data_IF_168230591738
#
_entry.id   IF_168230591738
#
_cell.length_a   1.000
_cell.length_b   1.000
_cell.length_c   1.000
_cell.angle_alpha   90.00
_cell.angle_beta   90.00
_cell.angle_gamma   90.00
#
_symmetry.space_group_name_H-M   'P 1'
#
loop_
_entity.id
_entity.type
_entity.pdbx_description
1 polymer ?
#
# COMPACT_ATOMS: atom_id res chain seq x y z
N UNK A 1 17.94 -24.11 28.43
CA UNK A 1 19.03 -23.72 27.27
C UNK A 1 19.20 -22.38 27.57
N UNK A 2 19.94 -21.40 28.07
CA UNK A 2 19.98 -20.11 28.54
C UNK A 2 20.68 -19.68 26.54
N UNK A 3 20.41 -19.16 26.16
CA UNK A 3 21.05 -18.83 24.41
C UNK A 3 21.57 -17.57 25.04
N UNK A 4 22.06 -17.84 24.30
CA UNK A 4 23.56 -16.33 24.82
C UNK A 4 22.85 -15.11 24.05
N UNK A 5 21.95 -14.64 24.55
CA UNK A 5 21.70 -12.97 24.09
C UNK A 5 22.67 -12.18 23.73
N UNK A 6 23.18 -11.73 22.65
CA UNK A 6 24.57 -10.52 22.36
C UNK A 6 23.79 -9.83 22.50
N UNK A 7 24.39 -8.95 23.83
CA UNK A 7 24.15 -7.45 24.84
C UNK A 7 23.54 -6.42 23.43
N UNK A 8 24.10 -6.58 22.67
CA UNK A 8 23.83 -5.47 21.91
C UNK A 8 22.76 -5.88 21.64
N UNK A 9 21.78 -6.78 21.07
CA UNK A 9 20.89 -6.85 20.56
C UNK A 9 19.47 -6.14 21.50
N UNK A 10 20.07 -6.69 22.89
CA UNK A 10 19.05 -5.91 23.30
C UNK A 10 18.81 -4.57 23.92
N UNK A 11 20.16 -3.76 23.70
CA UNK A 11 20.69 -2.40 23.92
C UNK A 11 19.78 -2.03 22.60
N UNK A 12 19.20 -2.48 21.45
CA UNK A 12 18.57 -2.37 20.07
C UNK A 12 17.12 -2.29 20.48
N UNK A 13 16.47 -3.16 21.13
CA UNK A 13 15.31 -3.63 21.40
C UNK A 13 15.04 -2.73 22.34
N UNK A 14 15.88 -2.07 23.56
CA UNK A 14 15.38 -1.27 24.40
C UNK A 14 15.43 0.25 23.92
N UNK A 15 16.22 0.42 22.88
CA UNK A 15 15.97 1.98 22.24
C UNK A 15 15.08 1.39 21.70
N UNK A 16 14.22 0.90 20.84
CA UNK A 16 13.33 0.95 19.63
C UNK A 16 11.73 1.09 20.57
N UNK A 17 12.13 0.35 21.73
CA UNK A 17 10.83 0.52 23.06
C UNK A 17 10.76 1.55 23.42
N UNK A 18 11.63 2.18 23.78
CA UNK A 18 11.88 3.51 24.36
C UNK A 18 11.81 4.81 23.50
N UNK A 19 11.98 4.60 22.40
CA UNK A 19 11.92 5.59 21.56
C UNK A 19 10.07 5.86 20.69
N UNK A 20 9.67 4.45 20.66
CA UNK A 20 8.43 4.28 20.58
C UNK A 20 7.48 4.57 21.65
N UNK A 21 7.62 3.91 22.67
CA UNK A 21 6.82 4.69 23.46
C UNK A 21 6.92 6.06 24.36
N UNK A 22 8.24 7.27 24.12
CA UNK A 22 8.59 8.06 24.53
C UNK A 22 7.55 8.86 23.44
N UNK A 23 7.69 8.35 21.59
CA UNK A 23 7.26 9.46 20.88
C UNK A 23 5.64 8.94 21.10
N UNK A 24 4.87 8.20 21.64
CA UNK A 24 3.49 8.13 22.55
C UNK A 24 3.06 9.02 23.45
N UNK A 25 3.84 8.97 24.23
CA UNK A 25 3.83 9.92 25.37
C UNK A 25 3.95 11.64 24.67
N UNK A 26 4.70 11.92 24.04
CA UNK A 26 4.75 13.36 23.36
C UNK A 26 3.50 13.77 22.42
N UNK A 27 2.33 12.80 21.97
CA UNK A 27 0.83 12.52 21.00
C UNK A 27 0.38 12.91 22.08
N UNK A 28 -0.02 12.17 23.61
CA UNK A 28 -0.72 12.72 25.17
C UNK A 28 -0.57 14.04 25.47
N UNK A 29 0.89 14.62 25.25
CA UNK A 29 1.02 16.00 26.33
C UNK A 29 0.77 17.07 25.37
N UNK A 30 0.04 17.69 25.65
CA UNK A 30 0.22 19.00 24.53
C UNK A 30 1.67 20.34 24.80
N UNK A 31 2.23 20.14 25.91
CA UNK A 31 3.26 20.70 26.44
C UNK A 31 4.64 20.69 25.79
N UNK A 32 4.75 19.05 24.71
CA UNK A 32 5.89 18.43 24.33
C UNK A 32 5.80 18.35 22.83
N UNK A 33 5.21 19.99 22.17
CA UNK A 33 4.71 19.69 20.84
C UNK A 33 6.30 19.50 20.39
N UNK A 34 7.15 20.30 20.75
CA UNK A 34 8.71 20.68 19.88
C UNK A 34 9.45 19.23 19.70
N UNK A 35 9.27 18.16 21.01
CA UNK A 35 9.80 16.91 21.13
C UNK A 35 8.78 15.71 20.08
N UNK A 36 7.63 16.46 20.29
CA UNK A 36 7.16 15.34 19.46
C UNK A 36 7.33 15.41 17.98
N UNK A 37 7.47 17.07 17.47
CA UNK A 37 8.14 17.51 15.80
C UNK A 37 9.44 16.73 15.80
N UNK A 38 10.50 17.40 16.75
CA UNK A 38 11.97 16.41 16.41
C UNK A 38 11.93 14.90 16.22
N UNK A 39 10.78 13.86 16.72
CA UNK A 39 10.71 12.47 17.32
C UNK A 39 9.77 12.26 15.78
N UNK A 40 9.02 12.96 15.22
CA UNK A 40 8.41 12.59 14.04
C UNK A 40 9.45 12.90 13.14
N UNK A 41 10.41 13.71 12.52
CA UNK A 41 11.41 14.16 11.92
C UNK A 41 12.71 12.92 11.70
N UNK A 42 12.43 12.83 13.04
CA UNK A 42 13.60 11.42 12.87
C UNK A 42 13.37 10.33 12.37
N UNK A 43 11.50 9.50 13.06
CA UNK A 43 10.62 8.92 12.18
C UNK A 43 10.97 8.86 10.94
N UNK A 44 10.41 9.91 10.12
CA UNK A 44 10.29 10.43 8.75
C UNK A 44 11.25 10.06 8.29
N UNK A 45 12.84 10.56 8.80
CA UNK A 45 14.10 10.75 8.17
C UNK A 45 14.39 8.68 8.12
N UNK A 46 14.19 8.46 9.25
CA UNK A 46 14.20 6.53 9.10
C UNK A 46 13.44 5.95 8.09
N UNK A 47 11.94 6.29 8.20
CA UNK A 47 11.44 5.55 7.26
C UNK A 47 12.22 6.08 5.74
N UNK A 48 12.31 7.13 5.49
CA UNK A 48 13.01 7.59 3.77
C UNK A 48 14.33 6.83 3.68
N UNK A 49 15.04 6.17 5.05
CA UNK A 49 16.26 5.89 5.12
C UNK A 49 15.57 4.25 4.75
N UNK A 50 14.71 3.20 5.16
CA UNK A 50 14.27 2.32 5.14
C UNK A 50 13.38 2.26 3.87
N UNK A 51 12.93 2.98 3.24
CA UNK A 51 12.65 2.57 2.00
C UNK A 51 13.46 3.07 0.84
N UNK A 52 14.87 3.59 0.74
CA UNK A 52 15.98 3.69 0.10
C UNK A 52 16.96 1.81 0.42
N UNK A 53 16.76 1.72 2.13
CA UNK A 53 17.33 0.44 2.15
C UNK A 53 16.41 -1.06 1.34
N UNK A 54 15.29 -1.02 1.45
CA UNK A 54 14.48 -1.51 0.66
C UNK A 54 14.67 -1.67 -1.10
N UNK A 55 14.77 -0.02 -1.44
CA UNK A 55 14.88 -0.47 -3.24
C UNK A 55 16.45 -0.98 -3.46
N UNK A 56 17.67 -0.59 -2.32
CA UNK A 56 19.03 -0.68 -2.78
C UNK A 56 19.10 -2.28 -2.38
N UNK A 57 18.23 -2.93 -1.51
CA UNK A 57 17.94 -4.77 -1.75
C UNK A 57 17.38 -5.09 -2.72
N UNK A 58 16.36 -4.58 -3.39
CA UNK A 58 15.65 -5.75 -4.12
C UNK A 58 16.71 -5.31 -5.54
N UNK A 59 17.34 -3.85 -5.40
CA UNK A 59 18.00 -3.92 -6.63
C UNK A 59 19.49 -4.85 -6.82
N UNK A 60 19.97 -4.89 -5.52
CA UNK A 60 21.06 -5.94 -5.43
C UNK A 60 21.03 -7.30 -5.63
N UNK A 61 19.55 -7.60 -5.38
CA UNK A 61 19.14 -9.22 -5.36
C UNK A 61 18.99 -9.71 -6.71
N UNK A 62 18.73 -8.36 -7.74
CA UNK A 62 18.42 -8.53 -8.95
C UNK A 62 19.74 -8.20 -10.07
N UNK A 63 20.35 -7.38 -9.21
CA UNK A 63 21.83 -7.50 -10.21
C UNK A 63 23.04 -9.00 -9.88
N UNK A 64 22.67 -8.94 -8.54
CA UNK A 64 23.91 -9.88 -8.53
C UNK A 64 23.27 -11.46 -9.26
N UNK A 65 22.22 -11.36 -9.16
CA UNK A 65 21.08 -12.91 -9.97
C UNK A 65 21.84 -12.72 -11.58
N UNK A 66 21.60 -11.25 -11.96
CA UNK A 66 22.23 -11.01 -13.60
C UNK A 66 23.92 -11.44 -13.81
N UNK A 67 24.55 -10.67 -12.62
CA UNK A 67 25.74 -11.27 -12.97
C UNK A 67 26.85 -12.59 -12.48
N UNK A 68 25.70 -13.01 -11.99
CA UNK A 68 25.65 -14.78 -11.41
C UNK A 68 25.22 -16.19 -12.61
N UNK A 69 24.94 -15.58 -13.90
CA UNK A 69 23.95 -15.94 -15.04
C UNK A 69 22.95 -16.86 -14.26
N UNK A 70 22.21 -16.82 -12.96
CA UNK A 70 21.32 -17.20 -12.44
C UNK A 70 19.93 -16.80 -12.94
N UNK A 71 19.81 -15.76 -13.25
CA UNK A 71 18.77 -14.67 -13.85
C UNK A 71 18.22 -15.42 -14.94
N UNK A 72 16.69 -15.24 -14.92
CA UNK A 72 15.72 -15.69 -15.87
C UNK A 72 15.41 -14.19 -16.24
N UNK A 73 15.04 -13.63 -17.67
CA UNK A 73 14.53 -12.90 -18.24
C UNK A 73 14.10 -11.60 -17.62
N UNK A 74 13.05 -11.99 -15.95
CA UNK A 74 12.57 -11.04 -15.49
C UNK A 74 13.32 -10.37 -14.73
N UNK A 75 14.97 -10.81 -14.16
CA UNK A 75 15.50 -9.88 -13.32
C UNK A 75 16.33 -8.76 -14.18
N UNK A 76 16.47 -9.15 -15.96
CA UNK A 76 16.68 -8.26 -16.48
C UNK A 76 15.49 -6.70 -16.74
N UNK A 77 14.19 -7.56 -16.94
CA UNK A 77 13.30 -6.74 -17.11
C UNK A 77 12.81 -5.99 -15.78
N UNK A 78 13.39 -6.21 -14.62
CA UNK A 78 12.83 -5.08 -13.10
C UNK A 78 14.23 -4.71 -13.52
N UNK A 79 15.31 -4.77 -13.64
CA UNK A 79 16.51 -3.62 -13.40
C UNK A 79 16.13 -2.54 -14.44
N UNK A 80 15.80 -2.83 -15.54
CA UNK A 80 15.86 -2.02 -16.79
C UNK A 80 14.38 -1.25 -16.26
N UNK A 81 13.14 -2.18 -16.24
CA UNK A 81 12.27 -0.78 -15.91
C UNK A 81 12.49 -0.46 -14.54
N UNK A 82 13.26 -0.65 -13.82
CA UNK A 82 13.42 0.35 -12.00
C UNK A 82 14.08 1.59 -12.49
N UNK A 83 15.25 1.31 -13.70
CA UNK A 83 15.82 2.55 -13.99
C UNK A 83 15.21 3.58 -14.91
N UNK A 84 14.69 3.14 -15.96
CA UNK A 84 13.25 4.22 -17.10
C UNK A 84 12.15 4.57 -16.05
N UNK A 85 11.75 4.21 -14.77
CA UNK A 85 10.75 4.55 -14.30
C UNK A 85 11.58 5.68 -13.16
N UNK A 86 12.68 5.18 -12.77
CA UNK A 86 13.55 6.15 -12.09
C UNK A 86 13.92 7.44 -12.62
N UNK A 87 14.34 7.29 -14.04
CA UNK A 87 14.47 8.49 -14.78
C UNK A 87 13.53 9.28 -15.15
N UNK A 88 12.12 8.80 -15.80
CA UNK A 88 10.98 9.28 -15.69
C UNK A 88 10.49 10.15 -14.64
N UNK A 89 10.48 9.73 -13.92
CA UNK A 89 10.68 10.09 -12.05
C UNK A 89 11.69 11.40 -12.05
N UNK A 90 12.48 11.34 -12.34
CA UNK A 90 13.46 12.39 -11.83
C UNK A 90 13.16 13.36 -13.16
N UNK A 91 12.58 13.43 -14.13
CA UNK A 91 12.58 14.14 -15.35
C UNK A 91 12.17 15.76 -14.76
N UNK A 92 10.74 15.77 -13.85
CA UNK A 92 10.58 17.19 -13.60
C UNK A 92 11.73 17.73 -12.86
N UNK A 93 12.27 17.38 -11.96
CA UNK A 93 13.57 18.12 -11.20
C UNK A 93 14.67 17.86 -12.75
N UNK A 94 14.98 18.05 -13.44
CA UNK A 94 15.94 18.75 -14.09
C UNK A 94 15.60 19.87 -14.84
N UNK A 95 16.65 20.53 -14.97
CA UNK A 95 16.47 22.16 -15.30
C UNK A 95 16.31 22.44 -16.74
N UNK A 96 16.20 23.57 -16.84
CA UNK A 96 15.07 23.34 -18.64
C UNK A 96 16.07 23.65 -19.52
N UNK A 97 16.89 23.12 -19.84
CA UNK A 97 17.81 23.28 -21.04
C UNK A 97 17.64 21.49 -22.06
N UNK A 98 17.58 20.85 -21.02
CA UNK A 98 17.40 19.32 -22.18
C UNK A 98 16.54 19.25 -22.44
N UNK A 99 15.50 19.29 -22.11
CA UNK A 99 14.32 19.04 -22.72
C UNK A 99 12.65 19.83 -22.58
N UNK A 100 12.17 19.94 -23.87
CA UNK A 100 11.23 21.24 -23.64
C UNK A 100 10.02 20.64 -22.88
N UNK A 101 9.32 21.71 -21.65
CA UNK A 101 8.19 21.62 -21.32
C UNK A 101 7.17 20.16 -21.57
N UNK A 102 6.65 20.67 -22.91
CA UNK A 102 5.77 19.60 -24.13
C UNK A 102 6.39 17.79 -23.69
N UNK A 103 7.95 17.99 -24.01
CA UNK A 103 8.67 16.71 -23.78
C UNK A 103 8.30 15.88 -22.54
N UNK A 104 8.93 16.81 -21.80
CA UNK A 104 8.39 16.44 -20.58
C UNK A 104 6.90 15.74 -19.90
N UNK A 105 6.05 16.37 -20.28
CA UNK A 105 4.59 15.90 -20.15
C UNK A 105 4.59 15.15 -20.40
N UNK A 106 4.79 14.89 -22.04
CA UNK A 106 4.65 13.09 -22.54
C UNK A 106 5.41 12.52 -21.99
N UNK A 107 6.29 12.48 -21.54
CA UNK A 107 6.89 11.55 -20.66
C UNK A 107 6.34 11.26 -19.94
N UNK A 108 5.88 12.22 -19.15
CA UNK A 108 5.40 11.74 -17.83
C UNK A 108 4.11 11.16 -17.99
N UNK A 109 3.27 11.49 -19.03
CA UNK A 109 1.86 11.13 -19.45
C UNK A 109 2.45 9.38 -19.96
N UNK A 110 3.32 9.32 -20.85
CA UNK A 110 3.41 8.09 -20.92
C UNK A 110 3.94 6.94 -19.70
N UNK A 111 4.80 7.21 -18.57
CA UNK A 111 4.98 6.79 -17.47
C UNK A 111 3.64 6.32 -16.72
N UNK A 112 2.70 7.17 -16.44
CA UNK A 112 1.87 7.05 -15.85
C UNK A 112 0.64 6.29 -16.61
N UNK A 113 0.41 6.25 -17.65
CA UNK A 113 -0.24 5.26 -18.74
C UNK A 113 0.18 4.00 -18.87
N UNK A 114 1.24 3.75 -19.08
CA UNK A 114 1.95 2.70 -19.76
C UNK A 114 2.55 1.72 -18.50
N UNK A 115 3.18 2.34 -17.22
CA UNK A 115 4.10 1.58 -16.23
C UNK A 115 2.97 1.94 -14.83
N UNK A 116 2.41 2.94 -14.47
CA UNK A 116 2.04 3.25 -13.22
C UNK A 116 0.67 2.51 -13.27
N UNK A 117 -0.33 3.09 -14.15
CA UNK A 117 -1.82 2.89 -14.00
C UNK A 117 -1.77 0.88 -14.90
N UNK A 118 -0.93 0.20 -14.91
CA UNK A 118 -1.02 -0.87 -15.54
C UNK A 118 -0.66 -2.11 -14.19
N UNK A 119 0.37 -0.79 -13.49
CA UNK A 119 0.94 -1.84 -12.77
C UNK A 119 0.00 -1.95 -10.91
N UNK A 120 -0.74 -0.84 -11.29
CA UNK A 120 -1.58 -0.70 -10.11
C UNK A 120 -2.44 -1.24 -10.04
N UNK A 121 -2.99 -1.32 -11.64
CA UNK A 121 -4.27 -2.16 -11.55
C UNK A 121 -4.14 -3.90 -11.52
N UNK A 122 -2.84 -4.02 -11.74
CA UNK A 122 -2.07 -5.89 -11.45
C UNK A 122 -1.81 -6.15 -10.02
N UNK A 123 -1.76 -4.97 -9.09
CA UNK A 123 -1.74 -5.55 -7.86
C UNK A 123 -3.15 -4.83 -7.20
N UNK A 124 -4.13 -4.66 -8.05
CA UNK A 124 -5.59 -4.20 -7.08
C UNK A 124 -6.16 -5.32 -7.45
N UNK A 125 -5.73 -5.94 -8.76
CA UNK A 125 -6.25 -7.11 -9.33
C UNK A 125 -5.97 -8.42 -8.23
N UNK A 126 -4.93 -8.69 -7.60
CA UNK A 126 -4.05 -9.24 -6.75
C UNK A 126 -4.89 -8.90 -5.47
N UNK A 127 -4.69 -7.96 -5.16
CA UNK A 127 -5.80 -7.74 -3.85
C UNK A 127 -7.17 -8.18 -4.10
N UNK A 128 -7.43 -7.92 -5.09
CA UNK A 128 -9.39 -8.52 -5.48
C UNK A 128 -9.49 -10.24 -5.73
N UNK A 129 -8.18 -10.39 -5.87
CA UNK A 129 -8.08 -12.53 -6.03
C UNK A 129 -8.11 -12.87 -4.44
N UNK A 130 -7.30 -11.97 -3.66
CA UNK A 130 -7.17 -12.77 -2.56
C UNK A 130 -8.20 -12.11 -1.51
N UNK A 131 -8.89 -10.89 -1.96
CA UNK A 131 -9.77 -10.79 -0.75
C UNK A 131 -11.06 -11.86 -1.37
N UNK A 132 -11.22 -12.36 -2.52
CA UNK A 132 -12.14 -13.11 -2.83
C UNK A 132 -12.02 -14.59 -2.39
N UNK A 133 -10.54 -15.30 -2.82
CA UNK A 133 -10.38 -16.30 -2.07
C UNK A 133 -10.68 -16.40 -0.35
N UNK A 134 -10.36 -14.92 0.26
CA UNK A 134 -10.45 -14.95 1.63
C UNK A 134 -11.59 -15.09 2.53
N UNK A 135 -12.17 -14.14 1.03
CA UNK A 135 -14.22 -14.46 1.77
C UNK A 135 -14.71 -15.75 1.08
N UNK A 136 -14.35 -16.49 -0.05
CA UNK A 136 -14.82 -17.62 -0.20
C UNK A 136 -14.22 -18.72 1.08
N UNK A 137 -13.28 -18.43 1.62
CA UNK A 137 -12.92 -19.16 3.05
C UNK A 137 -13.50 -18.39 3.86
N UNK A 138 -13.89 -17.43 4.49
CA UNK A 138 -14.95 -17.34 5.48
C UNK A 138 -16.49 -18.01 4.97
N UNK A 139 -16.93 -18.09 4.05
CA UNK A 139 -18.42 -18.31 3.26
C UNK A 139 -18.49 -19.94 4.00
N UNK A 140 -17.09 -20.65 3.98
CA UNK A 140 -17.39 -21.81 4.57
C UNK A 140 -17.49 -22.19 6.00
N UNK A 141 -17.64 -21.08 6.66
CA UNK A 141 -17.49 -20.89 8.06
C UNK A 141 -19.41 -20.72 8.61
N UNK A 142 -19.73 -21.35 9.67
CA UNK A 142 -21.43 -20.91 9.64
C UNK A 142 -21.76 -19.77 9.41
N UNK A 143 -22.78 -19.21 9.18
CA UNK A 143 -23.31 -18.06 9.04
C UNK A 143 -23.56 -17.09 9.57
N UNK A 144 -22.92 -16.11 9.86
CA UNK A 144 -22.71 -14.62 10.57
C UNK A 144 -23.37 -13.58 10.30
N UNK A 145 -24.45 -13.02 10.56
CA UNK A 145 -24.86 -11.59 10.53
C UNK A 145 -24.15 -10.46 9.33
N UNK A 146 -23.04 -10.84 10.22
CA UNK A 146 -21.88 -9.83 9.34
C UNK A 146 -21.91 -10.52 7.77
N UNK A 147 -21.91 -11.74 7.63
CA UNK A 147 -21.35 -12.53 6.13
C UNK A 147 -22.59 -12.33 5.66
N UNK A 148 -23.94 -12.35 5.91
CA UNK A 148 -24.97 -12.42 4.98
C UNK A 148 -25.10 -10.45 4.76
N UNK A 149 -25.15 -9.54 5.73
CA UNK A 149 -24.77 -8.14 4.89
C UNK A 149 -23.32 -8.58 3.89
N UNK A 150 -22.30 -9.06 4.19
CA UNK A 150 -21.20 -8.91 2.94
C UNK A 150 -21.39 -9.54 2.03
N UNK A 151 -22.41 -10.95 2.09
CA UNK A 151 -22.90 -10.87 0.53
C UNK A 151 -24.20 -10.44 0.38
N UNK A 152 -24.35 -9.94 0.61
CA UNK A 152 -26.06 -9.49 0.15
C UNK A 152 -25.38 -7.40 -0.71
N UNK A 153 -23.87 -6.91 0.32
CA UNK A 153 -23.53 -6.19 -0.86
C UNK A 153 -22.70 -6.65 -1.52
N UNK A 154 -21.63 -7.58 -1.77
CA UNK A 154 -21.05 -8.53 -2.58
C UNK A 154 -21.75 -8.78 -3.46
N UNK A 155 -23.39 -9.27 -3.81
CA UNK A 155 -24.13 -8.84 -4.77
C UNK A 155 -24.54 -7.79 -5.41
N UNK A 156 -24.80 -6.82 -4.84
CA UNK A 156 -24.85 -5.42 -5.41
C UNK A 156 -23.71 -4.91 -6.23
N UNK A 157 -22.60 -5.50 -5.73
CA UNK A 157 -21.24 -5.02 -5.92
C UNK A 157 -20.82 -5.64 -7.34
N UNK A 158 -21.39 -7.20 -7.66
CA UNK A 158 -21.19 -7.84 -9.10
C UNK A 158 -22.11 -7.52 -10.20
N UNK A 159 -23.29 -6.74 -9.26
CA UNK A 159 -24.47 -6.03 -10.36
C UNK A 159 -24.22 -4.91 -11.35
N UNK A 160 -23.44 -4.16 -10.11
CA UNK A 160 -22.81 -2.90 -10.60
C UNK A 160 -21.77 -3.09 -11.80
N UNK A 161 -20.82 -4.21 -11.60
CA UNK A 161 -19.62 -4.44 -13.03
C UNK A 161 -20.33 -4.98 -14.21
N UNK A 162 -21.74 -4.81 -14.51
CA UNK A 162 -22.34 -4.48 -16.07
C UNK A 162 -23.03 -3.77 -15.90
N UNK A 163 -22.62 -2.18 -16.73
CA UNK A 163 -22.94 -0.61 -17.41
C UNK A 163 -24.52 -1.28 -17.72
N UNK A 164 -24.63 -2.13 -19.21
CA UNK A 164 -25.78 -2.68 -19.70
C UNK A 164 -27.18 -2.57 -18.95
N UNK A 165 -27.39 -3.18 -17.92
CA UNK A 165 -28.60 -3.66 -17.37
C UNK A 165 -29.37 -2.54 -16.74
N UNK A 166 -28.58 -1.51 -16.12
CA UNK A 166 -29.07 -0.24 -15.27
C UNK A 166 -29.49 1.05 -16.54
N UNK A 167 -28.46 1.10 -17.55
CA UNK A 167 -28.25 2.06 -18.25
C UNK A 167 -29.39 1.96 -19.61
N UNK A 168 -30.52 1.95 -19.50
CA UNK A 168 -31.46 1.98 -20.61
C UNK A 168 -31.66 3.52 -20.95
N UNK A 169 -30.68 3.96 -21.70
CA UNK A 169 -31.33 5.02 -22.63
C UNK A 169 -32.51 4.80 -22.99
N UNK A 170 -33.25 4.01 -23.31
CA UNK A 170 -34.75 3.94 -23.96
C UNK A 170 -35.44 3.97 -23.02
N UNK A 171 -36.29 4.17 -21.69
CA UNK A 171 -37.04 4.49 -21.14
C UNK A 171 -37.15 5.79 -20.14
N UNK A 172 -38.17 6.24 -20.98
CA UNK A 172 -38.21 7.81 -20.30
C UNK A 172 -38.40 8.23 -19.04
N UNK A 173 -38.09 9.40 -18.31
CA UNK A 173 -38.17 10.32 -17.31
C UNK A 173 -37.64 9.31 -15.86
N UNK A 174 -38.39 8.44 -16.18
CA UNK A 174 -38.19 7.09 -14.82
C UNK A 174 -36.74 6.47 -14.12
N UNK A 175 -35.57 6.54 -15.64
CA UNK A 175 -34.41 6.34 -15.56
C UNK A 175 -33.20 7.42 -14.98
N UNK A 176 -33.82 8.29 -15.05
CA UNK A 176 -32.89 9.68 -14.07
C UNK A 176 -32.56 9.51 -12.92
N UNK A 177 -33.80 9.50 -11.94
CA UNK A 177 -33.79 9.18 -10.73
C UNK A 177 -33.37 7.87 -9.63
N UNK A 178 -33.24 6.36 -10.87
CA UNK A 178 -32.77 5.56 -10.69
C UNK A 178 -31.17 5.23 -10.59
N UNK A 179 -30.86 5.72 -11.57
CA UNK A 179 -29.33 5.73 -12.27
C UNK A 179 -28.92 6.57 -11.09
N UNK A 180 -29.57 7.53 -10.62
CA UNK A 180 -28.62 8.53 -9.17
C UNK A 180 -28.51 7.61 -8.14
N UNK A 181 -29.30 7.46 -7.72
CA UNK A 181 -29.61 6.16 -6.83
C UNK A 181 -28.45 5.21 -6.55
N UNK A 182 -28.34 4.32 -7.97
CA UNK A 182 -27.40 3.73 -8.13
C UNK A 182 -26.10 4.12 -8.63
N UNK A 183 -25.54 5.20 -8.59
CA UNK A 183 -24.76 5.91 -8.67
C UNK A 183 -23.98 6.27 -7.34
N UNK A 184 -25.40 7.04 -7.10
CA UNK A 184 -24.89 7.18 -5.34
C UNK A 184 -24.41 5.79 -4.39
N UNK A 185 -25.15 4.58 -4.83
CA UNK A 185 -25.22 3.54 -4.04
C UNK A 185 -23.72 3.20 -4.28
N UNK A 186 -23.45 2.97 -5.72
CA UNK A 186 -21.70 2.52 -5.78
C UNK A 186 -21.02 2.85 -5.29
N UNK A 187 -20.94 4.11 -5.67
CA UNK A 187 -20.04 5.19 -5.14
C UNK A 187 -19.79 5.04 -3.64
N UNK A 188 -20.77 4.91 -2.85
CA UNK A 188 -20.82 4.39 -1.49
C UNK A 188 -20.02 3.59 -1.32
N UNK A 189 -20.52 2.15 -1.82
CA UNK A 189 -19.74 0.87 -1.56
C UNK A 189 -17.80 1.10 -1.72
N UNK A 190 -17.65 1.52 -3.40
CA UNK A 190 -16.34 1.74 -3.95
C UNK A 190 -15.45 2.41 -2.36
N UNK A 191 -16.21 3.47 -2.18
CA UNK A 191 -15.60 4.13 -1.25
C UNK A 191 -15.53 3.57 0.26
N UNK A 192 -16.66 3.05 0.52
CA UNK A 192 -16.51 2.11 1.74
C UNK A 192 -15.41 1.12 1.66
N UNK A 193 -15.58 0.11 0.99
CA UNK A 193 -14.26 -0.94 0.29
C UNK A 193 -12.71 -0.46 0.51
N UNK A 194 -12.94 1.05 -0.57
CA UNK A 194 -11.51 1.40 -0.19
C UNK A 194 -11.19 1.73 1.10
N UNK A 195 -12.11 2.46 2.08
CA UNK A 195 -11.59 3.53 3.23
C UNK A 195 -11.60 1.62 4.45
N UNK A 196 -12.08 0.56 3.73
CA UNK A 196 -12.02 -0.23 4.85
C UNK A 196 -11.05 -1.43 4.67
N UNK A 197 -9.86 -0.90 3.50
CA UNK A 197 -9.00 -1.57 3.08
C UNK A 197 -7.95 -0.67 3.66
N UNK A 198 -7.99 0.61 3.84
CA UNK A 198 -6.95 1.18 4.21
C UNK A 198 -7.08 1.49 5.85
N UNK A 199 -8.41 0.79 6.01
CA UNK A 199 -8.28 1.07 8.08
C UNK A 199 -7.85 -0.66 8.12
N UNK A 200 -7.86 -1.47 7.19
CA UNK A 200 -7.39 -2.69 7.78
C UNK A 200 -5.76 -3.33 7.44
N UNK A 201 -5.34 -2.11 6.25
CA UNK A 201 -3.27 -2.00 6.51
C UNK A 201 -3.60 -1.15 7.71
N UNK A 202 -3.63 0.10 8.19
CA UNK A 202 -3.57 0.76 9.56
C UNK A 202 -3.73 -0.08 10.68
N UNK A 203 -4.51 -1.21 10.55
CA UNK A 203 -4.73 -1.66 11.88
C UNK A 203 -3.27 -2.74 11.47
N UNK A 204 -2.92 -3.73 10.99
CA UNK A 204 -2.24 -4.33 10.47
C UNK A 204 -0.59 -3.71 10.29
N UNK A 205 -0.50 -2.69 10.48
CA UNK A 205 0.83 -1.74 11.01
C UNK A 205 0.82 -1.38 11.97
N UNK A 206 -0.61 -1.05 12.58
CA UNK A 206 -0.55 -0.92 13.97
C UNK A 206 -0.20 -2.01 15.34
N UNK A 207 -0.64 -3.33 14.55
CA UNK A 207 -0.84 -4.54 15.24
C UNK A 207 0.66 -4.90 15.44
N UNK A 208 1.16 -4.55 14.56
CA UNK A 208 3.04 -4.93 14.11
C UNK A 208 3.81 -4.35 15.21
N UNK A 209 3.35 -2.93 15.02
CA UNK A 209 4.22 -1.80 15.71
C UNK A 209 3.84 -2.27 17.46
N UNK A 210 2.44 -2.81 17.55
CA UNK A 210 2.58 -2.49 18.80
C UNK A 210 3.14 -4.10 18.89
N UNK A 211 2.93 -5.47 18.93
CA UNK A 211 4.03 -6.51 19.40
C UNK A 211 5.37 -5.81 19.43
N UNK A 212 5.88 -5.02 19.19
CA UNK A 212 7.47 -4.60 18.96
C UNK A 212 7.12 -3.50 20.11
N UNK A 213 6.22 -2.84 20.59
CA UNK A 213 6.26 -1.66 21.55
C UNK A 213 5.79 -2.53 23.12
N UNK A 214 5.14 -3.57 22.87
CA UNK A 214 5.21 -4.24 23.83
C UNK A 214 6.25 -5.24 23.73
N UNK A 215 7.20 -5.29 23.75
CA UNK A 215 8.67 -6.26 23.29
C UNK A 215 8.01 -8.19 23.12
N UNK A 216 6.83 -8.14 22.97
CA UNK A 216 6.29 -8.98 22.09
C UNK A 216 7.43 -9.96 20.84
N UNK A 217 7.61 -9.12 20.12
CA UNK A 217 8.38 -9.43 18.85
C UNK A 217 9.83 -8.56 19.11
N UNK A 218 10.82 -8.99 19.33
CA UNK A 218 12.24 -8.65 19.29
C UNK A 218 13.14 -8.54 18.19
N UNK A 219 13.28 -7.65 17.40
CA UNK A 219 13.53 -7.78 15.86
C UNK A 219 15.27 -8.26 15.32
N UNK A 220 15.57 -7.86 17.12
CA UNK A 220 17.27 -8.37 17.17
C UNK A 220 17.34 -10.01 17.59
N UNK A 221 16.39 -10.40 17.84
CA UNK A 221 16.47 -11.69 19.30
C UNK A 221 16.80 -12.73 18.79
N UNK A 222 17.65 -13.40 17.57
CA UNK A 222 18.39 -14.16 17.83
C UNK A 222 20.07 -14.07 17.51
#
# INVERSE_FOLDING_TARGET
MLKNVRFGNVVLAAVALLSGWLTLLTLLIDGLADLRQLLLGWGALLMAVAVMAGVINLLRVHLNRLLTQSAGWYSLFMVLGFGVTLLLGLLPAVPGELFSAETKAALQDFSFRYIITPTSAALSALLLFVLVLAGMRVLRRPPSFLLLIFLATAVIAVFNLSPSVFTAEETGEVGSTWALIWAALTQVLAVAGARGLLIGMALGVLATGLRVLLALDRPYGD
#
